data_IF_170830851345
#
_entry.id   IF_170830851345
#
_cell.length_a   1.000
_cell.length_b   1.000
_cell.length_c   1.000
_cell.angle_alpha   90.00
_cell.angle_beta   90.00
_cell.angle_gamma   90.00
#
_symmetry.space_group_name_H-M   'P 1'
#
loop_
_entity.id
_entity.type
_entity.pdbx_description
1 polymer ?
#
# COMPACT_ATOMS: atom_id res chain seq x y z
N UNK A 1 -15.55 24.89 -11.94
CA UNK A 1 -14.60 25.24 -11.37
C UNK A 1 -14.07 23.86 -10.69
N UNK A 2 -14.03 23.06 -10.76
CA UNK A 2 -13.52 21.92 -9.95
C UNK A 2 -12.32 21.96 -8.75
N UNK A 3 -11.63 22.79 -8.37
CA UNK A 3 -11.34 23.19 -7.08
C UNK A 3 -9.71 22.23 -6.79
N UNK A 4 -8.76 22.04 -7.15
CA UNK A 4 -7.76 20.99 -6.93
C UNK A 4 -7.85 20.85 -5.41
N UNK A 5 -8.11 19.85 -4.92
CA UNK A 5 -8.51 19.69 -3.39
C UNK A 5 -7.23 19.92 -2.32
N UNK A 6 -7.45 20.69 -1.55
CA UNK A 6 -6.65 20.65 -1.19
C UNK A 6 -5.44 20.76 0.16
N UNK A 7 -5.59 19.07 -0.28
CA UNK A 7 -4.71 17.92 -0.10
C UNK A 7 -3.58 17.50 -1.01
N UNK A 8 -3.79 18.29 -2.64
CA UNK A 8 -3.15 18.08 -3.50
C UNK A 8 -2.36 19.05 -4.05
N UNK A 9 -2.15 20.48 -3.44
CA UNK A 9 -1.36 21.31 -2.77
C UNK A 9 -0.40 20.97 -1.84
N UNK A 10 -0.26 20.17 -1.11
CA UNK A 10 1.02 19.69 -0.17
C UNK A 10 1.84 19.47 -0.98
N UNK A 11 2.83 19.98 -0.50
CA UNK A 11 4.46 19.13 -0.55
C UNK A 11 4.29 17.73 -0.90
N UNK A 12 4.96 17.00 -1.50
CA UNK A 12 5.27 15.40 -1.66
C UNK A 12 5.90 14.97 -0.15
N UNK A 13 6.48 15.68 0.38
CA UNK A 13 7.28 15.00 1.93
C UNK A 13 6.27 14.64 2.46
N UNK A 14 5.26 16.01 2.32
CA UNK A 14 3.94 15.89 3.64
C UNK A 14 2.66 14.66 3.24
N UNK A 15 2.92 14.31 2.16
CA UNK A 15 2.07 13.54 1.54
C UNK A 15 2.72 12.40 1.61
N UNK A 16 4.00 12.17 1.79
CA UNK A 16 4.37 10.70 1.75
C UNK A 16 4.28 10.77 3.23
N UNK A 17 4.51 11.70 4.07
CA UNK A 17 4.19 11.26 5.59
C UNK A 17 2.71 10.97 5.85
N UNK A 18 2.05 11.23 5.46
CA UNK A 18 0.74 11.13 5.56
C UNK A 18 0.38 9.57 5.18
N UNK A 19 0.70 9.10 4.18
CA UNK A 19 0.69 8.28 3.64
C UNK A 19 1.36 6.54 3.92
N UNK A 20 2.43 7.06 5.02
CA UNK A 20 3.05 6.24 6.08
C UNK A 20 1.97 5.84 7.05
N UNK A 21 0.79 6.54 7.91
CA UNK A 21 0.29 6.04 8.53
C UNK A 21 -0.96 5.58 7.93
N UNK A 22 -1.03 5.60 6.29
CA UNK A 22 -1.88 4.38 6.20
C UNK A 22 -1.51 3.05 6.06
N UNK A 23 -2.12 2.01 7.42
CA UNK A 23 -1.40 0.82 7.79
C UNK A 23 -2.16 -0.44 6.79
N UNK A 24 -3.37 0.30 6.15
CA UNK A 24 -4.05 -0.60 4.67
C UNK A 24 -3.58 -0.51 4.00
N UNK A 25 -3.44 -1.77 3.00
CA UNK A 25 -2.34 -1.85 1.80
C UNK A 25 -3.49 -1.69 0.65
N UNK A 26 -5.09 -1.83 0.73
CA UNK A 26 -5.60 -1.40 -0.19
C UNK A 26 -6.51 0.15 -0.06
N UNK A 27 -5.82 0.74 0.71
CA UNK A 27 -5.84 2.35 0.32
C UNK A 27 -4.67 2.74 -0.09
N UNK A 28 -3.62 2.57 0.52
CA UNK A 28 -2.58 2.65 -0.32
C UNK A 28 -2.23 2.38 -1.74
N UNK A 29 -3.14 1.46 -2.24
CA UNK A 29 -3.10 0.65 -3.75
C UNK A 29 -4.22 1.81 -4.34
N UNK A 30 -5.00 2.21 -3.64
CA UNK A 30 -6.39 3.43 -4.28
C UNK A 30 -5.46 4.50 -4.14
N UNK A 31 -5.20 5.20 -3.25
CA UNK A 31 -4.41 6.39 -3.13
C UNK A 31 -3.19 6.54 -3.93
N UNK A 32 -2.71 5.13 -4.62
CA UNK A 32 -1.85 5.61 -5.79
C UNK A 32 -2.11 5.66 -7.04
N UNK A 33 -3.72 5.41 -7.23
CA UNK A 33 -4.54 5.71 -8.40
C UNK A 33 -4.75 7.00 -8.91
N UNK A 34 -4.82 7.87 -7.58
CA UNK A 34 -5.78 9.00 -7.60
C UNK A 34 -4.95 10.09 -8.57
N UNK A 35 -3.85 10.08 -8.71
CA UNK A 35 -2.73 11.23 -9.51
C UNK A 35 -1.25 10.81 -9.59
N UNK A 36 -0.60 11.24 -10.33
CA UNK A 36 0.83 11.02 -10.33
C UNK A 36 1.75 11.32 -9.31
N UNK A 37 0.93 12.25 -8.69
CA UNK A 37 1.70 13.17 -7.52
C UNK A 37 1.40 12.49 -6.14
N UNK A 38 0.23 11.51 -6.37
CA UNK A 38 0.03 10.64 -4.89
C UNK A 38 0.62 9.33 -5.50
N UNK A 39 0.85 9.00 -6.66
CA UNK A 39 1.73 7.78 -6.58
C UNK A 39 3.18 8.05 -6.72
N UNK A 40 3.37 8.93 -6.82
CA UNK A 40 5.16 9.29 -6.15
C UNK A 40 5.46 9.66 -4.15
N UNK A 41 4.61 10.09 -3.78
CA UNK A 41 4.25 10.04 -2.83
C UNK A 41 4.46 8.60 -1.93
N UNK A 42 3.57 7.90 -2.54
CA UNK A 42 3.01 6.29 -1.81
C UNK A 42 4.57 5.66 -2.03
N UNK A 43 5.47 5.91 -3.06
CA UNK A 43 6.57 5.82 -3.69
C UNK A 43 7.35 5.89 -2.13
N UNK A 44 7.29 7.34 -2.13
CA UNK A 44 8.46 7.54 -0.75
C UNK A 44 8.13 6.80 0.43
N UNK A 45 6.99 6.75 0.40
CA UNK A 45 6.08 6.10 1.93
C UNK A 45 6.27 4.98 2.28
N UNK A 46 6.43 4.18 1.28
CA UNK A 46 6.59 2.81 1.11
C UNK A 46 8.00 2.51 1.13
N UNK A 47 9.00 3.29 0.91
CA UNK A 47 10.27 3.16 0.92
C UNK A 47 11.34 3.60 2.71
N UNK A 48 10.61 4.40 3.52
CA UNK A 48 10.25 4.35 4.42
C UNK A 48 9.85 3.05 5.63
N UNK A 49 9.23 2.21 5.00
CA UNK A 49 8.05 1.12 6.34
C UNK A 49 8.97 0.03 6.03
N UNK A 50 8.93 -0.33 7.08
CA UNK A 50 9.60 -1.51 8.12
C UNK A 50 8.60 -2.48 7.68
N UNK A 51 7.38 -2.78 7.78
CA UNK A 51 6.29 -3.40 8.12
C UNK A 51 5.44 -3.20 6.89
N UNK A 52 4.34 -4.31 6.42
CA UNK A 52 3.50 -4.39 5.47
C UNK A 52 2.74 -5.96 6.09
N UNK A 53 1.72 -5.69 6.12
CA UNK A 53 0.29 -7.06 5.87
C UNK A 53 -0.58 -6.68 5.14
N UNK A 54 -0.37 -7.84 4.25
CA UNK A 54 -1.58 -8.67 3.19
C UNK A 54 -2.75 -9.32 3.54
N UNK A 55 -2.52 -9.20 5.28
CA UNK A 55 -4.09 -10.56 5.59
C UNK A 55 -5.25 -10.19 5.22
N UNK A 56 -6.01 -11.48 4.73
CA UNK A 56 -7.11 -11.37 4.26
C UNK A 56 -7.94 -10.24 2.98
N UNK A 57 -6.69 -10.33 2.27
CA UNK A 57 -7.38 -9.75 0.94
C UNK A 57 -6.46 -10.48 -0.12
N UNK A 58 -7.40 -10.50 -1.21
CA UNK A 58 -7.26 -11.02 -2.92
C UNK A 58 -6.95 -9.96 -3.36
N UNK A 59 -5.57 -9.92 -3.72
CA UNK A 59 -5.04 -8.55 -4.56
C UNK A 59 -4.07 -9.71 -6.04
N UNK A 60 -4.28 -8.71 -6.92
CA UNK A 60 -3.81 -9.15 -8.31
C UNK A 60 -2.08 -9.03 -7.50
N UNK A 61 -1.00 -10.22 -8.81
CA UNK A 61 0.25 -10.25 -8.42
C UNK A 61 1.15 -9.28 -8.95
N UNK A 62 0.11 -8.58 -9.83
CA UNK A 62 0.73 -7.41 -10.31
C UNK A 62 0.85 -6.13 -9.50
N UNK A 63 -0.06 -5.48 -9.29
CA UNK A 63 -0.59 -4.16 -8.12
C UNK A 63 0.41 -4.87 -6.65
N UNK A 64 0.76 -5.71 -6.40
CA UNK A 64 1.29 -6.62 -5.05
C UNK A 64 2.85 -6.71 -5.61
N UNK A 65 3.17 -6.96 -6.60
CA UNK A 65 4.94 -7.12 -7.00
C UNK A 65 5.30 -5.64 -6.96
N UNK A 66 4.63 -4.72 -7.43
CA UNK A 66 5.02 -3.25 -7.87
C UNK A 66 5.09 -2.50 -6.41
N UNK A 67 4.11 -2.98 -5.51
CA UNK A 67 4.18 -1.84 -4.43
C UNK A 67 5.18 -2.49 -3.44
N UNK A 68 5.45 -3.85 -3.73
CA UNK A 68 6.82 -4.49 -2.72
C UNK A 68 7.70 -3.86 -3.39
N UNK A 69 7.77 -3.82 -4.66
CA UNK A 69 9.26 -3.22 -5.08
C UNK A 69 9.76 -2.13 -4.56
N UNK A 70 8.67 -1.58 -4.49
CA UNK A 70 8.66 0.16 -3.70
C UNK A 70 9.25 0.08 -2.48
N UNK A 71 9.03 -1.13 -1.56
CA UNK A 71 9.21 -1.42 0.19
C UNK A 71 10.30 -1.32 0.22
N UNK A 72 11.71 -1.02 0.26
CA UNK A 72 13.05 -1.36 0.02
C UNK A 72 13.43 -1.79 1.34
N UNK A 73 13.01 -0.95 2.68
CA UNK A 73 13.02 -1.34 3.63
C UNK A 73 12.14 -1.88 4.44
N UNK A 74 11.07 -2.93 3.60
CA UNK A 74 10.52 -3.43 4.27
C UNK A 74 11.21 -5.05 5.16
N UNK A 75 10.88 -5.46 6.24
CA UNK A 75 11.56 -6.23 7.35
C UNK A 75 10.61 -7.42 7.76
N UNK A 76 9.55 -7.00 7.54
CA UNK A 76 8.13 -7.85 7.96
C UNK A 76 7.32 -7.93 6.90
N UNK A 77 6.38 -8.53 6.21
CA UNK A 77 5.48 -8.73 5.17
C UNK A 77 4.61 -10.01 5.80
N UNK A 78 3.50 -9.68 6.08
CA UNK A 78 2.62 -10.34 6.42
C UNK A 78 1.68 -10.58 4.97
N UNK A 79 1.59 -12.21 4.68
CA UNK A 79 0.82 -12.40 3.37
C UNK A 79 -0.19 -13.56 4.04
N UNK A 80 -0.87 -13.18 5.39
CA UNK A 80 -2.16 -14.23 5.72
C UNK A 80 -3.03 -13.90 4.92
N UNK A 81 -3.09 -15.22 3.50
CA UNK A 81 -4.41 -14.96 2.39
C UNK A 81 -4.25 -16.77 2.51
N UNK A 82 -3.21 -17.23 2.36
CA UNK A 82 -3.14 -18.65 2.20
C UNK A 82 -3.07 -19.70 3.82
N UNK A 83 -2.84 -19.35 4.62
CA UNK A 83 -2.94 -20.01 6.09
C UNK A 83 -4.78 -20.18 6.14
N UNK A 84 -5.61 -19.25 6.08
CA UNK A 84 -7.02 -19.58 6.30
C UNK A 84 -7.43 -20.55 5.12
N UNK A 85 -6.92 -20.31 3.69
CA UNK A 85 -7.68 -21.23 2.74
C UNK A 85 -6.97 -22.42 2.76
N UNK A 86 -5.88 -23.18 2.94
CA UNK A 86 -4.72 -24.33 2.86
C UNK A 86 -5.38 -24.87 3.93
N UNK A 87 -5.54 -24.45 5.32
CA UNK A 87 -6.18 -24.78 6.58
C UNK A 87 -7.75 -25.35 6.24
N UNK A 88 -8.56 -24.75 6.14
CA UNK A 88 -10.00 -24.94 5.97
C UNK A 88 -10.04 -25.90 4.37
N UNK A 89 -8.78 -26.08 3.45
CA UNK A 89 -9.16 -26.58 2.20
C UNK A 89 -8.29 -28.53 2.94
N UNK A 90 -7.47 -28.17 3.76
CA UNK A 90 -6.55 -29.35 4.05
C UNK A 90 -7.64 -30.18 5.78
N UNK A 91 -8.60 -29.23 6.19
CA UNK A 91 -9.31 -29.98 7.46
C UNK A 91 -10.76 -30.30 6.45
N UNK A 92 -11.49 -30.19 5.11
CA UNK A 92 -12.15 -30.69 4.87
C UNK A 92 -11.84 -32.01 3.68
#
# INVERSE_FOLDING_TARGET
MVGEAEIDRLPIDLLSHIFVLITSFTDLAQTRSVCRKWKQGVKQSLGRRESLSFAGWKMDDDSTARLVRYAYCLKELDMYVFFYLIFFWYMR
#
